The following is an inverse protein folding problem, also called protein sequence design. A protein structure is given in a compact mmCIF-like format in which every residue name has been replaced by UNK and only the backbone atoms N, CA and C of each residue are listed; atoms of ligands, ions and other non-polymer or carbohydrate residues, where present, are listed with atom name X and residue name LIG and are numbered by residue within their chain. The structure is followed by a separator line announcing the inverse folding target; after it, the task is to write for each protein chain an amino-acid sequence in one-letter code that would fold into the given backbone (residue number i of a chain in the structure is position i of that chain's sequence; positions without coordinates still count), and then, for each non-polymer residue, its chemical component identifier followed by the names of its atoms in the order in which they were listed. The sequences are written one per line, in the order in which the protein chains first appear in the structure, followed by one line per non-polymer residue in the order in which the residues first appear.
data_IF_252212274839
#
_entry.id   IF_252212274839
#
_cell.length_a   1.000
_cell.length_b   1.000
_cell.length_c   1.000
_cell.angle_alpha   90.00
_cell.angle_beta   90.00
_cell.angle_gamma   90.00
#
_symmetry.space_group_name_H-M   'P 1'
#
loop_
_entity.id
_entity.type
_entity.pdbx_description
1 polymer ?
#
# COMPACT_ATOMS: atom_id res chain seq x y z
N UNK A 1 25.03 -9.39 10.24
CA UNK A 1 25.34 -7.80 9.77
C UNK A 1 25.05 -6.68 10.77
N UNK A 2 26.41 -5.93 10.87
CA UNK A 2 26.32 -5.33 11.95
C UNK A 2 25.91 -3.63 11.15
N UNK A 3 25.08 -2.67 11.71
CA UNK A 3 24.44 -1.70 10.80
C UNK A 3 25.70 -0.93 11.48
N UNK A 4 26.01 0.66 10.41
CA UNK A 4 26.80 1.50 10.55
C UNK A 4 26.63 2.11 12.08
N UNK A 5 27.31 3.00 12.70
CA UNK A 5 26.74 4.26 13.64
C UNK A 5 25.59 5.08 13.52
N UNK A 6 24.91 4.74 14.21
CA UNK A 6 23.57 5.99 13.92
C UNK A 6 23.41 6.34 15.30
N UNK A 7 22.70 8.05 15.63
CA UNK A 7 22.14 8.45 16.96
C UNK A 7 20.83 8.14 16.61
N UNK A 8 20.24 7.57 17.80
CA UNK A 8 18.33 7.11 18.05
C UNK A 8 17.99 8.24 18.94
N UNK A 9 17.14 8.91 18.40
CA UNK A 9 16.07 9.64 18.85
C UNK A 9 14.87 9.18 18.98
N UNK A 10 14.23 9.49 20.43
CA UNK A 10 13.04 8.92 20.47
C UNK A 10 11.71 9.88 21.18
N UNK A 11 11.29 10.63 20.42
CA UNK A 11 10.52 11.49 20.92
C UNK A 11 9.35 11.31 21.44
N UNK A 12 8.67 12.32 22.10
CA UNK A 12 6.99 12.00 22.40
C UNK A 12 5.93 12.05 21.84
N UNK A 13 6.30 13.32 21.30
CA UNK A 13 5.04 13.97 20.62
C UNK A 13 5.22 14.04 19.09
N UNK A 14 4.43 14.59 17.67
CA UNK A 14 4.61 14.81 16.81
C UNK A 14 5.15 15.87 16.64
N UNK A 15 5.58 16.91 17.05
CA UNK A 15 6.20 18.22 17.18
C UNK A 15 7.64 18.16 17.16
N UNK A 16 7.87 16.87 17.91
CA UNK A 16 9.48 16.68 18.25
C UNK A 16 9.85 16.21 17.31
N UNK A 17 9.25 14.88 16.69
CA UNK A 17 9.71 14.38 15.63
C UNK A 17 9.86 15.91 14.26
N UNK A 18 8.66 16.53 13.78
CA UNK A 18 9.05 17.37 12.89
C UNK A 18 9.91 18.57 13.15
N UNK A 19 10.86 18.82 14.48
CA UNK A 19 12.09 19.90 14.52
C UNK A 19 12.60 18.89 14.31
N UNK A 20 12.80 17.57 14.92
CA UNK A 20 14.68 16.34 14.37
C UNK A 20 14.25 16.40 13.21
N UNK A 21 13.10 16.28 12.34
CA UNK A 21 12.76 16.18 10.81
C UNK A 21 13.55 17.24 10.02
N UNK A 22 13.19 19.03 10.50
CA UNK A 22 13.60 19.85 10.21
C UNK A 22 15.24 19.99 10.35
N UNK A 23 15.88 19.76 11.97
CA UNK A 23 16.94 19.38 12.16
C UNK A 23 18.12 18.82 11.24
N UNK A 24 17.64 17.77 10.80
CA UNK A 24 18.76 16.72 10.36
C UNK A 24 18.58 16.68 9.02
N UNK A 25 17.67 16.74 8.08
CA UNK A 25 16.21 16.51 6.95
C UNK A 25 16.84 14.91 6.21
N UNK A 26 17.64 15.24 5.20
CA UNK A 26 18.25 14.23 4.24
C UNK A 26 18.92 12.85 4.93
N UNK A 27 19.88 13.04 6.62
CA UNK A 27 20.77 12.87 7.28
C UNK A 27 19.68 11.95 7.80
N UNK A 28 18.30 11.82 8.47
CA UNK A 28 17.09 11.27 9.34
C UNK A 28 16.75 10.61 8.65
N UNK A 29 16.54 9.69 9.30
CA UNK A 29 14.85 8.21 8.67
C UNK A 29 14.47 8.49 10.18
N UNK A 30 12.81 8.20 9.28
CA UNK A 30 12.03 7.63 10.76
C UNK A 30 11.80 6.13 10.68
N UNK A 31 11.99 5.70 12.09
CA UNK A 31 11.74 4.03 12.35
C UNK A 31 10.20 3.96 12.85
N UNK A 32 9.31 3.51 12.24
CA UNK A 32 8.07 2.96 12.36
C UNK A 32 8.43 1.06 13.31
N UNK A 33 7.92 0.49 12.07
CA UNK A 33 7.96 -1.15 12.24
C UNK A 33 9.32 -1.22 11.86
N UNK A 34 10.32 -0.77 11.17
CA UNK A 34 11.60 -1.28 10.95
C UNK A 34 11.25 -2.79 10.11
N UNK A 35 10.10 -2.78 9.35
CA UNK A 35 10.38 -4.69 8.86
C UNK A 35 11.31 -4.29 7.32
N UNK A 36 11.45 -2.94 7.07
CA UNK A 36 12.19 -3.05 5.83
C UNK A 36 13.76 -2.01 6.33
N UNK A 37 13.64 -1.14 6.99
CA UNK A 37 14.75 0.04 6.92
C UNK A 37 15.62 -0.72 8.31
N UNK A 38 15.54 -1.80 9.04
CA UNK A 38 15.99 -2.47 9.98
C UNK A 38 17.02 -3.26 9.25
N UNK A 39 16.94 -4.16 8.19
CA UNK A 39 17.15 -4.81 7.02
C UNK A 39 18.28 -4.34 6.56
N UNK A 40 17.50 -2.87 6.06
CA UNK A 40 18.49 -2.13 4.35
C UNK A 40 19.74 -1.78 6.12
N UNK A 41 19.66 -0.91 7.00
CA UNK A 41 20.81 -0.92 7.73
C UNK A 41 21.92 -1.78 8.11
N UNK A 42 21.45 -3.08 8.28
CA UNK A 42 22.01 -4.20 8.71
C UNK A 42 22.94 -4.98 7.39
N UNK A 43 22.27 -4.15 6.41
CA UNK A 43 23.05 -4.45 5.19
C UNK A 43 23.77 -3.61 4.64
N UNK A 44 23.47 -2.38 5.10
CA UNK A 44 24.76 -1.28 4.77
C UNK A 44 23.90 -0.54 3.66
N UNK A 45 23.04 -0.99 3.01
CA UNK A 45 22.20 -0.21 1.56
C UNK A 45 22.16 0.95 2.34
N UNK A 46 21.80 1.84 3.30
CA UNK A 46 21.49 2.90 3.94
C UNK A 46 22.17 3.23 5.13
N UNK A 47 22.93 4.50 5.38
CA UNK A 47 23.68 4.52 6.47
C UNK A 47 23.18 5.90 7.20
N UNK A 48 22.05 6.34 7.28
CA UNK A 48 22.04 7.41 7.91
C UNK A 48 22.37 7.70 9.20
N UNK A 49 22.92 8.91 9.53
CA UNK A 49 23.22 9.54 10.61
C UNK A 49 22.19 9.66 11.92
N UNK A 50 21.06 9.37 11.44
CA UNK A 50 20.24 9.80 12.48
C UNK A 50 18.99 8.74 12.45
N UNK A 51 18.14 8.06 13.31
CA UNK A 51 16.56 7.79 13.23
C UNK A 51 16.13 8.06 14.20
N UNK A 52 14.96 8.01 13.72
CA UNK A 52 13.56 8.84 14.72
C UNK A 52 12.33 7.91 14.82
N UNK A 53 12.34 7.15 16.35
CA UNK A 53 12.09 6.42 16.45
C UNK A 53 10.52 7.00 17.08
N UNK A 54 9.36 6.36 16.10
CA UNK A 54 8.01 7.40 16.64
C UNK A 54 7.06 6.44 17.07
N UNK A 55 7.65 5.10 17.17
CA UNK A 55 6.65 3.92 18.37
C UNK A 55 6.02 4.64 19.52
N UNK A 56 7.01 5.46 20.44
CA UNK A 56 6.22 5.97 21.94
C UNK A 56 5.12 6.83 21.79
N UNK A 57 4.68 7.60 20.74
CA UNK A 57 3.71 8.44 20.15
C UNK A 57 2.50 7.94 19.88
N UNK A 58 1.81 8.16 21.17
CA UNK A 58 0.40 7.30 21.82
C UNK A 58 -0.55 8.35 20.43
N UNK A 59 -0.63 9.64 20.05
CA UNK A 59 -1.38 9.91 18.71
C UNK A 59 -1.26 9.49 17.87
N UNK A 60 -0.50 8.87 16.78
CA UNK A 60 0.29 8.26 16.15
C UNK A 60 -0.35 6.31 16.15
N UNK A 61 -0.82 6.08 17.07
CA UNK A 61 -1.66 4.86 17.06
C UNK A 61 -2.90 4.78 17.19
N UNK A 62 -3.58 5.42 16.38
CA UNK A 62 -4.78 5.39 16.18
C UNK A 62 -5.46 5.43 14.58
N UNK A 63 -6.48 4.32 14.64
CA UNK A 63 -7.41 3.95 13.51
C UNK A 63 -8.81 4.87 13.46
N UNK A 64 -9.10 5.49 12.40
CA UNK A 64 -9.93 6.55 12.77
C UNK A 64 -11.25 6.48 11.59
N UNK A 65 -12.33 5.46 12.04
CA UNK A 65 -13.38 5.02 11.01
C UNK A 65 -13.94 6.49 11.17
N UNK A 66 -14.44 6.77 9.26
CA UNK A 66 -15.79 8.00 9.33
C UNK A 66 -16.56 7.46 8.54
N UNK A 67 -17.94 7.86 8.16
CA UNK A 67 -18.80 7.35 7.27
C UNK A 67 -18.29 7.44 5.84
N UNK A 68 -17.30 8.29 5.82
CA UNK A 68 -16.48 8.42 4.10
C UNK A 68 -15.29 8.13 4.29
N UNK A 69 -14.39 7.12 5.00
CA UNK A 69 -13.14 6.91 4.83
C UNK A 69 -12.50 6.41 6.08
N UNK A 70 -11.30 5.57 6.51
CA UNK A 70 -10.33 5.03 7.09
C UNK A 70 -9.35 5.85 6.96
N UNK A 71 -8.60 6.78 8.37
CA UNK A 71 -8.25 7.30 8.40
C UNK A 71 -7.01 6.27 9.66
N UNK A 72 -5.83 5.93 8.79
CA UNK A 72 -4.86 5.14 9.71
C UNK A 72 -3.98 6.19 9.89
N UNK A 73 -3.11 5.93 11.22
CA UNK A 73 -2.24 6.59 11.68
C UNK A 73 -0.87 6.16 11.66
N UNK A 74 0.39 6.67 11.67
CA UNK A 74 1.54 5.97 11.50
C UNK A 74 1.81 5.06 12.39
N UNK A 75 1.96 4.99 13.31
CA UNK A 75 2.04 3.83 14.60
C UNK A 75 1.07 2.60 14.08
N UNK A 76 0.18 2.41 13.88
CA UNK A 76 -0.38 1.34 13.49
C UNK A 76 -0.29 0.28 12.57
N UNK A 77 -0.10 -0.53 13.58
CA UNK A 77 0.82 -1.82 13.13
C UNK A 77 -0.32 -2.65 11.80
N UNK A 78 0.20 -3.45 11.11
CA UNK A 78 -0.26 -3.81 9.97
C UNK A 78 -1.57 -4.93 10.62
N UNK A 79 -1.19 -5.74 11.54
CA UNK A 79 -2.15 -7.09 12.75
C UNK A 79 -3.04 -6.04 13.25
N UNK A 80 -2.60 -5.08 13.73
CA UNK A 80 -3.92 -4.27 14.30
C UNK A 80 -5.31 -3.55 13.25
N UNK A 81 -4.71 -3.58 12.33
CA UNK A 81 -5.75 -3.41 11.43
C UNK A 81 -6.36 -4.61 10.42
N UNK A 82 -5.56 -5.34 10.30
CA UNK A 82 -6.46 -7.03 10.01
C UNK A 82 -6.61 -7.17 10.87
N UNK A 83 -6.73 -7.31 12.39
CA UNK A 83 -7.32 -7.80 13.18
C UNK A 83 -8.76 -6.57 13.71
N UNK A 84 -8.69 -5.66 13.11
CA UNK A 84 -9.67 -4.16 13.68
C UNK A 84 -11.56 -5.11 13.06
N UNK A 85 -12.28 -4.99 14.13
CA UNK A 85 -13.48 -5.25 14.13
C UNK A 85 -14.54 -4.38 12.97
N UNK A 86 -14.83 -5.19 11.80
CA UNK A 86 -15.66 -4.10 10.97
C UNK A 86 -14.54 -4.13 9.47
N UNK A 87 -13.59 -4.20 9.58
CA UNK A 87 -12.78 -3.68 8.62
C UNK A 87 -13.37 -4.46 7.28
N UNK A 88 -13.93 -5.90 7.12
CA UNK A 88 -14.61 -6.48 5.70
C UNK A 88 -15.78 -5.59 5.73
N UNK A 89 -16.30 -4.37 6.57
CA UNK A 89 -17.51 -4.08 6.66
C UNK A 89 -17.64 -2.81 6.19
N UNK A 90 -15.96 -2.23 6.51
CA UNK A 90 -15.69 -0.86 6.08
C UNK A 90 -14.80 -0.70 4.85
N UNK A 91 -13.95 -1.74 4.47
CA UNK A 91 -13.07 -1.47 3.41
C UNK A 91 -12.91 -2.88 3.06
N UNK A 92 -13.50 -4.01 2.50
CA UNK A 92 -14.01 -5.14 2.11
C UNK A 92 -12.49 -5.75 1.04
N UNK A 93 -11.60 -4.67 0.13
CA UNK A 93 -10.73 -4.73 -0.26
C UNK A 93 -9.16 -5.06 0.55
N UNK A 94 -9.53 -4.28 1.38
CA UNK A 94 -8.30 -4.41 2.16
C UNK A 94 -8.48 -5.63 3.37
N UNK A 95 -9.27 -6.13 3.71
CA UNK A 95 -9.52 -7.37 4.55
C UNK A 95 -9.46 -8.62 3.45
N UNK A 96 -9.37 -8.84 2.08
CA UNK A 96 -9.00 -9.58 1.35
C UNK A 96 -7.96 -9.32 1.12
N UNK A 97 -6.84 -8.11 1.23
CA UNK A 97 -5.57 -8.26 0.79
C UNK A 97 -4.60 -9.03 1.97
N UNK A 98 -4.94 -8.41 2.96
CA UNK A 98 -4.26 -9.06 4.57
C UNK A 98 -3.83 -10.07 4.73
N UNK A 99 -4.55 -11.05 3.99
CA UNK A 99 -3.78 -12.54 4.40
C UNK A 99 -2.49 -12.42 3.69
N UNK A 100 -2.33 -11.49 2.36
CA UNK A 100 -1.42 -12.00 1.45
C UNK A 100 0.11 -11.39 2.14
N UNK A 101 0.11 -10.19 2.97
CA UNK A 101 0.91 -9.48 3.26
C UNK A 101 1.69 -10.10 4.10
N UNK A 102 2.83 -10.54 3.64
CA UNK A 102 4.16 -11.03 4.58
C UNK A 102 3.43 -12.37 5.25
N UNK A 103 4.10 -12.43 6.15
CA UNK A 103 4.22 -12.96 7.21
C UNK A 103 3.47 -12.72 8.78
N UNK A 104 2.53 -12.96 9.68
CA UNK A 104 2.22 -12.42 10.42
C UNK A 104 3.43 -11.84 11.54
N UNK A 105 4.90 -12.53 12.10
CA UNK A 105 5.71 -11.91 12.60
C UNK A 105 6.44 -10.72 11.89
N UNK A 106 6.10 -10.55 10.77
CA UNK A 106 6.30 -9.22 10.23
C UNK A 106 5.11 -8.01 10.17
N UNK A 107 3.46 -8.28 10.12
CA UNK A 107 2.37 -8.18 10.13
C UNK A 107 2.43 -7.11 11.93
N UNK A 108 2.83 -7.94 12.78
CA UNK A 108 3.05 -7.90 13.63
C UNK A 108 3.99 -6.29 14.67
N UNK A 109 4.59 -6.12 13.61
CA UNK A 109 5.70 -4.97 13.37
C UNK A 109 5.65 -3.75 12.76
N UNK A 110 5.20 -4.22 11.29
CA UNK A 110 5.08 -3.52 10.05
C UNK A 110 3.97 -2.83 10.07
N UNK A 111 4.08 -1.88 10.13
CA UNK A 111 3.26 -0.56 10.09
C UNK A 111 2.24 0.22 8.51
N UNK A 112 0.86 0.36 8.64
CA UNK A 112 0.94 0.89 7.10
C UNK A 112 0.76 1.57 6.12
N UNK A 113 1.48 2.85 7.17
CA UNK A 113 2.13 4.07 6.68
C UNK A 113 3.73 3.68 6.37
N UNK A 114 4.43 3.26 7.25
CA UNK A 114 5.52 2.39 7.06
C UNK A 114 5.77 1.70 5.64
N UNK A 115 4.55 0.67 5.10
CA UNK A 115 4.55 0.19 3.85
C UNK A 115 4.28 1.38 2.92
N UNK A 116 3.39 2.16 2.84
CA UNK A 116 3.17 3.19 1.58
C UNK A 116 4.69 3.95 1.63
N UNK A 117 5.21 4.09 2.80
CA UNK A 117 6.20 5.09 2.82
C UNK A 117 7.66 4.49 1.90
N UNK A 118 7.52 2.97 1.93
CA UNK A 118 8.41 2.39 1.15
C UNK A 118 8.15 2.60 -0.31
N UNK A 119 6.87 2.31 -0.65
CA UNK A 119 6.88 2.54 -2.09
C UNK A 119 7.15 1.55 -3.26
N UNK A 120 7.16 0.28 -2.23
CA UNK A 120 7.65 -0.96 -3.11
C UNK A 120 6.32 -1.08 -4.10
N UNK A 121 6.37 -0.93 -5.42
CA UNK A 121 5.32 -1.35 -6.77
C UNK A 121 4.56 -2.68 -6.83
N UNK A 122 5.63 -3.58 -6.13
CA UNK A 122 4.45 -4.68 -5.18
C UNK A 122 4.16 -5.20 -4.25
N UNK A 123 4.27 -4.32 -3.35
CA UNK A 123 3.47 -4.35 -2.27
C UNK A 123 1.73 -4.01 -2.05
N UNK A 124 1.40 -5.01 -1.55
CA UNK A 124 -0.39 -5.06 -1.81
C UNK A 124 -1.16 -3.50 -1.01
N UNK A 125 -0.65 -3.13 0.02
CA UNK A 125 -0.83 -1.94 0.39
C UNK A 125 -0.81 -0.53 -0.48
N UNK A 126 0.19 -0.56 -1.12
CA UNK A 126 0.63 0.35 -2.56
C UNK A 126 -0.45 0.06 -3.07
N UNK A 127 -0.81 -1.29 -3.58
CA UNK A 127 -1.89 -1.18 -4.60
C UNK A 127 -3.31 -0.77 -4.17
N UNK A 128 -3.48 -1.13 -2.90
CA UNK A 128 -4.59 -0.71 -2.31
C UNK A 128 -4.93 0.83 -2.36
N UNK A 129 -4.28 1.67 -2.11
CA UNK A 129 -4.04 2.68 -1.62
C UNK A 129 -4.13 3.22 -3.12
N UNK A 130 -3.52 3.19 -4.28
CA UNK A 130 -4.11 3.46 -5.95
C UNK A 130 -5.34 2.62 -5.93
N UNK A 131 -5.70 1.57 -6.00
CA UNK A 131 -7.07 1.15 -6.48
C UNK A 131 -8.37 1.95 -5.82
N UNK A 132 -7.86 2.45 -4.89
CA UNK A 132 -9.21 3.03 -3.42
C UNK A 132 -9.17 4.44 -3.87
N UNK A 133 -8.20 4.86 -5.11
CA UNK A 133 -7.81 6.15 -4.91
C UNK A 133 -7.69 6.84 -3.45
N UNK A 134 -7.24 6.24 -2.93
CA UNK A 134 -6.69 6.96 -1.30
C UNK A 134 -6.08 8.15 -1.39
N UNK A 135 -5.27 8.93 -0.28
CA UNK A 135 -4.29 9.68 -0.07
C UNK A 135 -3.38 9.89 1.24
N UNK A 136 -2.68 10.10 1.05
CA UNK A 136 -1.46 10.71 2.55
C UNK A 136 -1.73 11.74 3.14
N UNK A 137 -1.49 11.57 4.13
CA UNK A 137 -1.38 13.30 4.87
C UNK A 137 -0.01 13.53 5.51
N UNK A 138 0.58 14.17 4.88
CA UNK A 138 2.11 14.66 5.04
C UNK A 138 2.08 15.72 6.09
N UNK A 139 2.98 15.84 6.82
CA UNK A 139 3.02 17.27 7.83
C UNK A 139 4.13 17.40 8.25
N UNK A 140 4.72 18.97 8.07
CA UNK A 140 5.81 19.65 8.78
C UNK A 140 5.41 20.47 9.54
N UNK A 141 6.89 20.99 10.08
CA UNK A 141 6.81 22.51 11.22
C UNK A 141 5.57 23.21 10.60
N UNK A 142 6.01 23.69 9.23
CA UNK A 142 5.03 24.48 8.57
C UNK A 142 4.17 24.40 7.97
N UNK A 143 3.44 23.59 7.44
CA UNK A 143 2.33 23.75 6.66
C UNK A 143 2.13 21.08 6.61
N UNK A 144 0.68 20.91 6.38
CA UNK A 144 0.18 19.55 6.50
C UNK A 144 -0.65 20.15 4.95
N UNK A 145 -0.47 18.65 4.36
CA UNK A 145 -0.96 18.60 2.62
C UNK A 145 -1.61 17.30 2.90
N UNK A 146 -2.52 17.00 1.81
CA UNK A 146 -2.95 15.61 1.58
C UNK A 146 -2.66 15.69 0.44
N UNK A 147 -2.11 14.48 0.01
CA UNK A 147 -1.28 14.09 -1.74
C UNK A 147 -2.32 12.41 -2.21
N UNK A 148 -3.10 12.73 -3.13
CA UNK A 148 -3.72 11.66 -3.52
C UNK A 148 -2.19 10.54 -4.31
N UNK A 149 -2.92 9.17 -3.96
CA UNK A 149 -2.06 8.27 -4.37
C UNK A 149 -1.44 8.32 -5.71
N UNK A 150 -2.17 8.94 -6.68
CA UNK A 150 -1.50 9.07 -7.89
C UNK A 150 -0.69 10.12 -8.12
N UNK A 151 -0.22 10.95 -7.02
CA UNK A 151 0.64 12.04 -6.71
C UNK A 151 1.89 11.68 -6.35
N UNK A 152 1.33 10.82 -5.25
CA UNK A 152 2.50 10.30 -4.12
C UNK A 152 3.39 9.49 -4.50
N UNK A 153 3.24 8.29 -5.57
CA UNK A 153 4.11 7.63 -6.02
C UNK A 153 4.76 7.81 -6.87
N UNK A 154 6.22 8.16 -6.95
CA UNK A 154 6.78 8.88 -7.95
C UNK A 154 7.69 7.91 -8.99
N UNK A 155 7.56 6.70 -8.42
CA UNK A 155 8.72 5.98 -8.97
C UNK A 155 8.70 4.75 -7.99
N UNK A 156 9.42 3.55 -8.36
CA UNK A 156 10.08 2.56 -7.37
C UNK A 156 10.40 2.93 -6.36
N UNK A 157 10.54 3.09 -5.28
CA UNK A 157 10.93 3.14 -3.58
C UNK A 157 11.20 4.61 -4.16
N UNK A 158 10.36 5.62 -4.57
CA UNK A 158 9.58 6.73 -4.77
C UNK A 158 8.66 7.42 -3.95
N UNK A 159 8.79 8.49 -3.10
CA UNK A 159 7.41 8.81 -3.23
C UNK A 159 7.48 10.69 -3.13
N UNK A 160 6.53 11.44 -3.16
CA UNK A 160 6.48 12.92 -2.84
C UNK A 160 6.67 13.77 -1.53
N UNK A 161 7.06 12.70 -0.49
CA UNK A 161 7.62 13.04 0.69
C UNK A 161 8.97 13.62 0.67
N UNK A 162 8.95 14.63 1.67
CA UNK A 162 9.97 16.13 1.65
C UNK A 162 10.86 15.18 2.71
N UNK A 163 11.87 15.31 2.99
CA UNK A 163 12.78 15.06 3.76
C UNK A 163 12.44 15.66 5.08
N UNK A 164 12.05 16.33 5.41
CA UNK A 164 11.27 17.41 6.42
C UNK A 164 9.89 16.75 7.11
N UNK A 165 9.14 15.93 5.97
CA UNK A 165 7.95 15.56 6.47
C UNK A 165 7.67 13.92 7.03
N UNK A 166 6.62 14.45 7.85
CA UNK A 166 6.34 12.52 8.19
C UNK A 166 4.63 12.64 7.62
N UNK A 167 5.20 11.45 7.30
CA UNK A 167 3.35 10.74 7.18
C UNK A 167 2.88 10.33 8.41
N UNK A 168 1.92 11.52 8.53
CA UNK A 168 0.64 11.49 9.46
C UNK A 168 -0.23 10.03 9.65
N UNK A 169 -0.83 10.27 8.83
CA UNK A 169 -1.76 9.07 8.21
C UNK A 169 -1.75 8.71 6.96
N UNK A 170 -2.49 7.50 6.31
CA UNK A 170 -3.18 7.33 4.76
C UNK A 170 -4.50 7.35 5.05
N UNK A 171 -5.38 7.71 4.47
CA UNK A 171 -6.69 7.40 3.82
C UNK A 171 -6.68 6.84 2.76
N UNK A 172 -7.84 5.65 3.34
CA UNK A 172 -8.39 4.53 2.33
C UNK A 172 -9.90 5.08 2.48
N UNK A 173 -10.32 5.61 1.49
CA UNK A 173 -12.35 5.74 0.95
C UNK A 173 -12.81 4.27 1.92
N UNK A 174 -13.89 4.72 2.73
CA UNK A 174 -15.16 3.47 2.90
C UNK A 174 -15.29 2.87 1.62
N UNK A 175 -16.22 1.86 1.58
CA UNK A 175 -16.21 0.96 0.84
C UNK A 175 -17.65 1.66 0.15
N UNK A 176 -17.89 1.54 -2.08
CA UNK A 176 -18.62 1.85 -2.52
C UNK A 176 -19.87 0.48 -2.05
N UNK A 177 -20.93 1.30 -1.71
CA UNK A 177 -22.32 0.71 -1.40
C UNK A 177 -22.96 0.23 -2.70
N UNK A 178 -23.37 -1.41 -2.25
CA UNK A 178 -23.24 -2.26 -3.36
C UNK A 178 -22.26 -2.70 -3.85
N UNK A 179 -21.07 -2.32 -4.10
CA UNK A 179 -20.08 -2.59 -5.12
C UNK A 179 -19.10 -3.90 -4.78
N UNK A 180 -18.97 -4.32 -5.14
CA UNK A 180 -18.00 -5.60 -5.36
C UNK A 180 -16.34 -5.47 -5.70
N UNK A 181 -16.10 -6.90 -4.79
CA UNK A 181 -14.24 -6.86 -4.35
C UNK A 181 -13.64 -8.11 -4.77
N UNK A 182 -12.68 -7.69 -5.69
CA UNK A 182 -11.63 -8.91 -5.46
C UNK A 182 -10.15 -8.63 -5.78
N UNK A 183 -9.83 -9.75 -5.41
CA UNK A 183 -8.32 -9.47 -5.55
C UNK A 183 -7.14 -10.90 -5.64
N UNK A 184 -6.15 -11.24 -6.21
CA UNK A 184 -5.51 -12.25 -6.39
C UNK A 184 -4.02 -12.14 -6.67
N UNK A 185 -3.26 -12.82 -6.35
CA UNK A 185 -1.72 -12.46 -6.29
C UNK A 185 -1.22 -13.54 -6.88
N UNK A 186 0.26 -13.54 -7.35
CA UNK A 186 1.22 -14.66 -7.19
C UNK A 186 2.44 -14.16 -6.67
N UNK A 187 2.83 -14.77 -5.92
CA UNK A 187 4.56 -14.61 -5.41
C UNK A 187 5.11 -16.15 -5.38
N UNK A 188 6.34 -16.22 -5.74
CA UNK A 188 7.11 -17.68 -5.38
C UNK A 188 6.87 -18.36 -4.04
N UNK A 189 6.42 -17.69 -2.66
CA UNK A 189 5.95 -18.38 -1.93
C UNK A 189 5.03 -17.10 -1.18
N UNK A 190 4.11 -18.09 -0.24
CA UNK A 190 3.26 -17.39 0.21
C UNK A 190 3.89 -16.48 1.12
N UNK A 191 3.56 -14.62 1.46
CA UNK A 191 4.00 -13.32 2.31
C UNK A 191 5.52 -12.83 1.31
N UNK A 192 6.09 -13.67 0.37
CA UNK A 192 6.99 -12.97 -0.70
C UNK A 192 6.21 -11.50 -1.33
N UNK A 193 6.88 -10.56 -1.64
CA UNK A 193 6.12 -9.28 -2.99
C UNK A 193 5.73 -10.75 -3.81
N UNK A 194 4.77 -9.80 -4.11
CA UNK A 194 3.63 -10.10 -5.69
C UNK A 194 4.59 -10.39 -6.64
N UNK A 195 4.76 -11.15 -7.57
CA UNK A 195 5.30 -10.72 -9.15
C UNK A 195 4.15 -10.39 -9.74
N UNK A 196 2.95 -9.98 -9.85
CA UNK A 196 2.08 -9.85 -9.75
C UNK A 196 0.53 -10.05 -9.46
N UNK A 197 -0.05 -8.65 -8.81
CA UNK A 197 -1.15 -8.73 -7.76
C UNK A 197 -1.80 -7.68 -8.71
N UNK A 198 -3.43 -8.03 -8.40
CA UNK A 198 -4.69 -7.78 -9.28
C UNK A 198 -5.40 -7.33 -8.26
N UNK A 199 -6.00 -6.01 -8.00
CA UNK A 199 -7.12 -5.42 -6.97
C UNK A 199 -8.20 -4.97 -8.23
N UNK A 200 -9.37 -5.33 -7.97
CA UNK A 200 -10.88 -5.07 -8.78
C UNK A 200 -11.69 -4.51 -7.93
N UNK A 201 -12.19 -3.46 -7.96
CA UNK A 201 -13.76 -2.70 -7.44
C UNK A 201 -14.76 -2.40 -8.68
N UNK A 202 -15.82 -3.88 -8.62
CA UNK A 202 -16.94 -3.26 -9.74
C UNK A 202 -18.25 -2.68 -9.14
N UNK A 203 -18.20 -1.42 -9.82
CA UNK A 203 -19.14 -0.71 -9.03
C UNK A 203 -20.75 -0.21 -10.50
N UNK A 204 -21.72 -1.71 -9.97
CA UNK A 204 -22.84 -1.71 -11.20
C UNK A 204 -21.71 -2.28 -12.70
N UNK A 205 -21.64 -1.32 -13.81
CA UNK A 205 -20.81 -1.56 -14.97
C UNK A 205 -19.58 -0.91 -14.71
N UNK A 206 -19.11 -0.14 -14.01
CA UNK A 206 -17.70 0.55 -13.95
C UNK A 206 -16.87 -0.20 -13.06
N UNK A 207 -15.94 -0.77 -13.74
CA UNK A 207 -14.59 -1.66 -13.14
C UNK A 207 -13.54 -0.96 -12.85
N UNK A 208 -12.68 -0.73 -11.47
CA UNK A 208 -11.88 -0.05 -11.03
C UNK A 208 -10.94 -1.29 -10.94
N UNK A 209 -9.93 -1.73 -12.16
CA UNK A 209 -8.65 -2.87 -12.21
C UNK A 209 -7.51 -2.40 -11.84
N UNK A 210 -6.83 -2.44 -10.67
CA UNK A 210 -5.30 -2.09 -10.33
C UNK A 210 -4.21 -3.59 -10.45
N UNK A 211 -2.98 -3.09 -10.68
CA UNK A 211 -2.16 -3.90 -10.75
C UNK A 211 -0.95 -3.45 -10.21
N UNK A 212 -0.15 -4.06 -9.49
CA UNK A 212 1.20 -3.96 -8.47
C UNK A 212 2.22 -5.19 -9.08
N UNK A 213 3.60 -4.72 -9.08
CA UNK A 213 4.44 -5.42 -9.98
C UNK A 213 4.91 -5.37 -11.37
N UNK A 214 3.92 -5.01 -12.20
CA UNK A 214 3.76 -4.54 -13.40
C UNK A 214 4.14 -3.05 -13.91
N UNK A 215 4.93 -2.27 -12.80
CA UNK A 215 5.56 -1.22 -13.45
C UNK A 215 6.29 -0.89 -12.20
N UNK A 216 7.02 0.13 -12.01
CA UNK A 216 7.78 0.92 -11.40
C UNK A 216 6.80 1.39 -10.26
N UNK A 217 5.42 2.10 -10.52
CA UNK A 217 4.58 2.44 -9.71
C UNK A 217 2.90 1.79 -9.87
N UNK A 218 2.28 0.99 -8.47
CA UNK A 218 1.24 0.73 -8.71
C UNK A 218 0.03 1.28 -9.71
N UNK A 219 -0.62 0.52 -11.03
CA UNK A 219 -1.43 1.29 -12.11
C UNK A 219 -2.79 0.94 -12.04
N UNK A 220 -3.87 1.85 -11.89
CA UNK A 220 -5.36 1.66 -11.55
C UNK A 220 -5.46 1.68 -13.47
N UNK A 221 -6.15 1.13 -14.36
CA UNK A 221 -7.43 1.39 -15.10
C UNK A 221 -8.47 1.13 -14.64
N UNK A 222 -9.57 2.13 -15.48
CA UNK A 222 -11.00 1.84 -15.21
C UNK A 222 -11.41 1.72 -16.56
N UNK A 223 -12.51 0.71 -16.65
CA UNK A 223 -13.54 0.28 -17.55
C UNK A 223 -14.68 0.25 -17.62
N UNK A 224 -15.88 -0.30 -18.61
CA UNK A 224 -17.26 -0.54 -18.36
C UNK A 224 -17.56 -1.77 -19.11
N UNK A 225 -17.88 -2.65 -18.25
CA UNK A 225 -18.28 -3.74 -18.47
C UNK A 225 -19.41 -4.72 -17.51
N UNK A 226 -20.17 -4.87 -18.10
CA UNK A 226 -21.16 -5.84 -17.82
C UNK A 226 -21.63 -7.06 -17.34
N UNK A 227 -20.31 -7.57 -17.43
CA UNK A 227 -19.87 -9.16 -16.64
C UNK A 227 -17.96 -8.82 -16.75
N UNK A 228 -18.01 -9.81 -15.26
CA UNK A 228 -16.37 -10.67 -15.29
C UNK A 228 -15.53 -10.70 -16.33
N UNK A 229 -16.74 -11.78 -17.15
CA UNK A 229 -15.77 -11.89 -18.32
C UNK A 229 -15.49 -11.02 -19.26
N UNK A 230 -16.38 -9.77 -19.85
CA UNK A 230 -16.05 -8.56 -20.91
C UNK A 230 -14.60 -8.17 -20.11
N UNK A 231 -14.77 -7.57 -18.49
CA UNK A 231 -13.65 -6.98 -17.65
C UNK A 231 -12.42 -7.54 -18.15
N UNK A 232 -12.61 -9.41 -17.90
CA UNK A 232 -11.06 -9.92 -17.95
C UNK A 232 -11.09 -9.83 -19.57
N UNK A 233 -11.91 -9.75 -20.66
CA UNK A 233 -11.36 -9.82 -21.84
C UNK A 233 -10.72 -7.96 -21.95
N UNK A 234 -11.35 -6.77 -21.41
CA UNK A 234 -10.18 -6.04 -21.39
C UNK A 234 -9.20 -5.93 -20.56
N UNK A 235 -8.98 -6.94 -19.79
CA UNK A 235 -7.50 -6.77 -18.91
C UNK A 235 -7.06 -8.20 -20.15
N UNK A 236 -6.99 -8.80 -21.24
CA UNK A 236 -6.48 -9.90 -21.93
C UNK A 236 -5.58 -8.63 -22.88
N UNK A 237 -6.63 -7.56 -23.80
CA UNK A 237 -6.55 -6.33 -24.62
C UNK A 237 -4.99 -5.58 -23.70
N UNK A 238 -5.28 -5.24 -22.78
CA UNK A 238 -4.90 -4.39 -22.09
C UNK A 238 -3.00 -5.20 -21.48
N UNK A 239 -3.72 -5.99 -21.37
CA UNK A 239 -1.94 -6.73 -20.78
C UNK A 239 -1.22 -7.16 -22.36
N UNK A 240 -1.66 -7.05 -23.42
CA UNK A 240 -1.19 -6.95 -25.20
C UNK A 240 -0.27 -5.64 -25.05
N UNK A 241 -1.36 -4.59 -24.55
CA UNK A 241 -1.06 -3.08 -25.54
C UNK A 241 -0.21 -2.72 -24.47
N UNK A 242 0.13 -2.73 -23.33
CA UNK A 242 0.88 -2.04 -22.35
C UNK A 242 2.31 -2.27 -22.33
N UNK A 243 3.55 -1.78 -21.92
CA UNK A 243 4.96 -1.81 -21.91
C UNK A 243 4.64 -3.11 -20.62
N UNK A 244 5.21 -3.63 -19.78
CA UNK A 244 5.37 -4.90 -18.51
C UNK A 244 6.83 -5.12 -18.12
N UNK A 245 7.00 -4.53 -16.94
CA UNK A 245 8.45 -4.39 -16.36
C UNK A 245 9.05 -5.70 -16.92
N UNK A 246 9.99 -6.44 -16.58
CA UNK A 246 11.16 -7.18 -16.69
C UNK A 246 12.21 -6.91 -15.64
N UNK A 247 12.55 -7.94 -14.64
CA UNK A 247 13.62 -7.97 -14.10
C UNK A 247 13.81 -8.98 -14.05
N UNK A 248 14.89 -9.65 -13.01
CA UNK A 248 15.66 -10.37 -12.75
C UNK A 248 14.64 -11.93 -12.07
N UNK A 249 13.72 -11.64 -11.41
CA UNK A 249 12.76 -11.94 -11.08
C UNK A 249 11.75 -12.80 -11.68
N UNK A 250 10.62 -11.52 -12.66
CA UNK A 250 10.21 -12.13 -13.66
C UNK A 250 10.48 -11.94 -15.39
N UNK A 251 10.08 -12.61 -15.76
CA UNK A 251 10.05 -12.03 -17.57
C UNK A 251 8.90 -10.90 -18.08
N UNK A 252 8.62 -10.14 -18.47
CA UNK A 252 7.52 -9.30 -19.09
C UNK A 252 6.47 -10.21 -19.64
N UNK A 253 6.86 -11.50 -20.53
CA UNK A 253 6.24 -12.50 -20.90
C UNK A 253 5.06 -13.35 -19.60
N UNK A 254 6.08 -13.79 -18.53
CA UNK A 254 5.26 -14.01 -17.21
C UNK A 254 4.28 -13.39 -16.87
N UNK A 255 5.12 -11.79 -16.43
CA UNK A 255 3.92 -11.39 -15.89
C UNK A 255 2.53 -10.75 -16.99
N UNK A 256 2.57 -10.87 -18.06
CA UNK A 256 1.47 -10.63 -18.99
C UNK A 256 0.32 -11.82 -18.81
N UNK A 257 0.94 -12.94 -18.57
CA UNK A 257 0.38 -14.58 -18.51
C UNK A 257 -0.14 -14.37 -16.78
N UNK A 258 0.05 -13.71 -15.77
CA UNK A 258 -0.35 -13.61 -14.97
C UNK A 258 -1.10 -12.43 -14.60
N UNK A 259 -1.09 -11.46 -15.59
CA UNK A 259 -2.31 -10.46 -15.56
C UNK A 259 -3.41 -10.74 -16.15
N UNK A 260 -3.04 -11.79 -16.85
CA UNK A 260 -4.61 -12.30 -17.58
C UNK A 260 -5.43 -13.00 -16.77
N UNK A 261 -4.38 -14.69 -15.83
CA UNK A 261 -5.18 -15.44 -15.26
C UNK A 261 -5.61 -14.64 -13.77
N UNK A 262 -4.82 -14.23 -13.36
CA UNK A 262 -5.30 -13.37 -11.63
C UNK A 262 -5.69 -12.46 -12.43
N UNK A 263 -6.34 -12.12 -13.27
CA UNK A 263 -7.51 -10.84 -13.56
C UNK A 263 -8.85 -11.60 -13.69
N UNK A 264 -9.01 -12.38 -14.58
CA UNK A 264 -9.69 -13.12 -14.42
C UNK A 264 -10.48 -13.40 -13.24
N UNK A 265 -9.32 -14.46 -12.22
CA UNK A 265 -10.07 -14.45 -10.87
C UNK A 265 -10.46 -13.38 -10.26
N UNK A 266 -9.53 -12.09 -10.16
CA UNK A 266 -9.94 -11.13 -9.03
C UNK A 266 -11.64 -10.83 -9.95
N UNK A 267 -11.76 -10.35 -10.97
CA UNK A 267 -13.36 -10.03 -11.60
C UNK A 267 -13.80 -10.94 -11.36
N UNK A 268 -13.76 -12.14 -11.50
CA UNK A 268 -14.83 -13.42 -10.66
C UNK A 268 -15.16 -13.71 -9.48
N UNK A 269 -14.07 -13.17 -8.75
CA UNK A 269 -14.74 -12.44 -7.18
C UNK A 269 -15.22 -11.77 -7.30
N UNK A 270 -14.75 -10.51 -7.72
CA UNK A 270 -15.53 -9.02 -7.48
C UNK A 270 -17.02 -9.51 -8.07
N UNK A 271 -17.39 -10.15 -8.78
CA UNK A 271 -18.47 -10.29 -9.34
C UNK A 271 -19.56 -10.95 -8.61
N UNK A 272 -18.76 -11.85 -7.76
CA UNK A 272 -19.68 -13.02 -7.42
C UNK A 272 -19.91 -12.28 -5.84
N UNK A 273 -18.84 -11.32 -5.31
CA UNK A 273 -19.32 -10.21 -3.91
C UNK A 273 -20.49 -9.31 -4.55
N UNK A 274 -19.99 -8.37 -5.56
CA UNK A 274 -21.69 -7.75 -5.88
C UNK A 274 -22.56 -8.35 -6.33
N UNK A 275 -23.02 -10.25 -6.89
CA UNK A 275 -24.07 -10.40 -6.98
C UNK A 275 -24.55 -10.79 -5.78
N UNK A 276 -23.74 -10.86 -4.71
CA UNK A 276 -24.56 -11.65 -3.35
C UNK A 276 -24.57 -9.93 -2.40
N UNK A 277 -24.40 -9.01 -2.72
CA UNK A 277 -24.92 -7.51 -1.70
C UNK A 277 -25.85 -7.18 -2.85
N UNK A 278 -25.69 -7.48 -4.07
CA UNK A 278 -27.12 -7.21 -4.62
C UNK A 278 -28.78 -7.66 -4.48
N UNK A 279 -28.68 -8.97 -3.77
CA UNK A 279 -29.57 -9.62 -3.19
C UNK A 279 -30.15 -8.93 -1.60
#
# INVERSE_FOLDING_TARGET
MKSAQFQMHQPNSVEQVLHLLEQYGEDARILAGGQTLVPVLAMRVASPENLIDINQINSLKKIDCKQSHLEIFAGVRQSELEYWDGLDEVQPLLHLMFPWIAHTPIRNRGTICGSIAHADPSAELVLALTVLEGSVILVSKKKKRIVSASDFFLGALQTDRQSNELIQSVIFPSKIKNAGYGFAEYGYRHGDFAVVAVAVIRDGDNWSIGFGGIDDVAKLYKTVAKSAKEAAQFIDQLASDIEVREDPTATSGLRRHLMRSLGEKACMQADQHFKGVSK
#
